data_IF_163264432731
#
_entry.id   IF_163264432731
#
_cell.length_a   1.000
_cell.length_b   1.000
_cell.length_c   1.000
_cell.angle_alpha   90.00
_cell.angle_beta   90.00
_cell.angle_gamma   90.00
#
_symmetry.space_group_name_H-M   'P 1'
#
loop_
_entity.id
_entity.type
_entity.pdbx_description
1 polymer ?
#
# COMPACT_ATOMS: atom_id res chain seq x y z
N UNK A 1 32.18 23.90 -39.46
CA UNK A 1 31.99 22.63 -39.57
C UNK A 1 30.42 22.27 -38.80
N UNK A 2 29.49 22.02 -39.41
CA UNK A 2 28.07 21.95 -39.16
C UNK A 2 27.93 20.72 -38.09
N UNK A 3 27.64 20.63 -36.93
CA UNK A 3 28.11 19.61 -35.82
C UNK A 3 26.51 19.19 -35.51
N UNK A 4 26.41 17.97 -35.84
CA UNK A 4 24.66 16.88 -35.86
C UNK A 4 24.53 17.05 -34.77
N UNK A 5 23.87 17.66 -33.88
CA UNK A 5 23.08 17.20 -32.50
C UNK A 5 22.41 16.07 -32.48
N UNK A 6 22.10 15.63 -33.88
CA UNK A 6 21.36 14.32 -33.25
C UNK A 6 21.44 12.99 -34.05
N UNK A 7 23.01 13.15 -33.67
CA UNK A 7 23.94 11.74 -33.89
C UNK A 7 23.93 10.75 -33.18
N UNK A 8 23.66 11.35 -31.89
CA UNK A 8 23.49 10.46 -30.83
C UNK A 8 22.33 10.02 -30.00
N UNK A 9 21.24 10.77 -31.10
CA UNK A 9 20.06 9.85 -30.84
C UNK A 9 18.94 10.54 -29.22
N UNK A 10 19.33 11.96 -29.44
CA UNK A 10 19.18 12.10 -27.90
C UNK A 10 17.28 12.08 -27.43
N UNK A 11 16.39 12.31 -28.57
CA UNK A 11 15.01 11.76 -28.26
C UNK A 11 14.73 10.48 -27.88
N UNK A 12 14.30 10.32 -26.96
CA UNK A 12 13.52 8.87 -26.39
C UNK A 12 12.22 8.56 -26.60
N UNK A 13 11.80 7.83 -26.30
CA UNK A 13 10.25 7.03 -26.26
C UNK A 13 9.48 7.44 -27.90
N UNK A 14 10.63 7.03 -29.09
CA UNK A 14 10.35 7.32 -30.23
C UNK A 14 9.96 8.74 -31.02
N UNK A 15 10.56 9.82 -30.39
CA UNK A 15 10.95 11.45 -30.32
C UNK A 15 11.48 11.54 -31.48
N UNK A 16 11.01 12.39 -32.76
CA UNK A 16 11.79 12.63 -33.59
C UNK A 16 12.79 14.03 -33.21
N UNK A 17 13.82 13.60 -33.40
CA UNK A 17 15.03 14.74 -33.40
C UNK A 17 15.19 15.52 -35.04
N UNK A 18 15.28 16.90 -34.67
CA UNK A 18 15.69 17.74 -35.65
C UNK A 18 17.06 18.69 -35.19
N UNK A 19 17.88 18.59 -36.11
CA UNK A 19 18.92 19.81 -35.65
C UNK A 19 18.52 21.29 -35.63
N UNK A 20 18.64 22.29 -34.63
CA UNK A 20 18.77 23.32 -34.93
C UNK A 20 19.66 24.60 -34.84
N UNK A 21 19.65 25.96 -34.84
CA UNK A 21 20.65 26.62 -34.83
C UNK A 21 21.12 26.65 -33.16
N UNK A 22 22.04 25.75 -32.57
CA UNK A 22 22.82 25.81 -31.46
C UNK A 22 22.13 24.37 -30.65
N UNK A 23 21.56 23.44 -31.50
CA UNK A 23 21.33 21.90 -30.76
C UNK A 23 20.73 21.21 -31.16
N UNK A 24 19.62 20.54 -30.97
CA UNK A 24 18.66 19.47 -30.97
C UNK A 24 17.32 19.92 -31.10
N UNK A 25 16.29 20.03 -31.17
CA UNK A 25 14.96 19.80 -30.55
C UNK A 25 14.17 18.63 -30.77
N UNK A 26 13.68 18.10 -30.03
CA UNK A 26 12.71 16.60 -29.95
C UNK A 26 11.16 17.35 -30.34
N UNK A 27 10.71 16.34 -31.44
CA UNK A 27 9.35 16.34 -31.47
C UNK A 27 8.78 14.89 -31.16
N UNK A 28 7.76 15.21 -29.77
CA UNK A 28 7.06 13.88 -29.16
C UNK A 28 6.52 13.57 -29.45
N UNK A 29 5.98 11.81 -29.64
CA UNK A 29 5.01 11.17 -29.92
C UNK A 29 3.86 11.38 -28.50
N UNK A 30 2.48 11.21 -28.96
CA UNK A 30 1.47 11.53 -27.88
C UNK A 30 1.55 10.77 -26.96
N UNK A 31 1.70 11.88 -25.70
CA UNK A 31 1.87 10.99 -24.26
C UNK A 31 2.92 11.02 -23.97
N UNK A 32 4.00 11.53 -25.01
CA UNK A 32 5.43 12.11 -24.45
C UNK A 32 5.93 13.58 -24.14
N UNK A 33 6.36 13.91 -23.40
CA UNK A 33 7.08 14.93 -23.31
C UNK A 33 8.55 15.36 -22.75
N UNK A 34 8.92 16.57 -22.31
CA UNK A 34 10.00 17.14 -21.59
C UNK A 34 10.84 16.83 -23.19
N UNK A 35 12.25 17.88 -23.50
CA UNK A 35 13.51 17.99 -23.58
C UNK A 35 13.53 17.20 -24.88
N UNK A 36 13.81 15.90 -24.35
CA UNK A 36 14.63 14.76 -24.98
C UNK A 36 13.14 13.13 -24.93
N UNK A 37 11.97 13.91 -24.71
CA UNK A 37 10.88 13.08 -24.61
C UNK A 37 10.53 11.73 -23.89
N UNK A 38 11.53 11.98 -22.46
CA UNK A 38 11.99 11.11 -21.50
C UNK A 38 10.85 11.14 -20.78
N UNK A 39 9.53 12.14 -20.86
CA UNK A 39 8.94 11.82 -19.64
C UNK A 39 7.79 11.68 -20.59
N UNK A 40 6.47 10.48 -19.94
CA UNK A 40 5.36 10.09 -20.64
C UNK A 40 4.28 10.80 -19.49
N UNK A 41 2.79 10.89 -20.35
CA UNK A 41 1.66 11.10 -19.54
C UNK A 41 1.21 11.97 -20.32
N UNK A 42 -0.64 11.98 -20.09
CA UNK A 42 -1.86 12.45 -20.41
C UNK A 42 -2.19 13.61 -19.70
N UNK A 43 -2.47 14.57 -20.78
CA UNK A 43 -2.30 15.73 -19.99
C UNK A 43 -3.52 16.05 -18.25
N UNK A 44 -3.40 16.90 -17.71
CA UNK A 44 -4.35 17.48 -16.83
C UNK A 44 -5.69 17.02 -16.65
N UNK A 45 -6.47 16.66 -17.50
CA UNK A 45 -7.84 16.43 -18.35
C UNK A 45 -7.77 15.02 -17.64
N UNK A 46 -6.47 14.04 -17.17
CA UNK A 46 -6.89 12.81 -16.71
C UNK A 46 -6.27 12.54 -15.31
N UNK A 47 -6.67 13.68 -14.62
CA UNK A 47 -5.98 14.18 -12.69
C UNK A 47 -4.90 13.56 -12.63
N UNK A 48 -3.54 13.55 -13.05
CA UNK A 48 -2.79 12.66 -12.87
C UNK A 48 -2.24 12.81 -11.67
N UNK A 49 -2.44 13.66 -11.01
CA UNK A 49 -1.57 14.19 -9.63
C UNK A 49 -2.58 13.56 -8.31
N UNK A 50 -2.03 12.86 -7.77
CA UNK A 50 -2.25 12.59 -6.48
C UNK A 50 -2.53 13.34 -5.30
N UNK A 51 -2.65 12.40 -3.97
CA UNK A 51 -2.79 13.40 -2.71
C UNK A 51 -2.82 14.86 -2.75
N UNK A 52 -4.33 15.57 -3.56
CA UNK A 52 -4.40 16.38 -3.35
C UNK A 52 -3.21 17.42 -4.31
N UNK A 53 -2.42 17.05 -5.12
CA UNK A 53 -1.53 18.06 -5.85
C UNK A 53 -2.51 18.87 -7.12
N UNK A 54 -1.76 19.96 -7.32
CA UNK A 54 -2.30 20.67 -8.18
C UNK A 54 -1.80 20.59 -9.35
N UNK A 55 -2.94 20.10 -11.03
CA UNK A 55 -2.16 19.98 -12.25
C UNK A 55 -2.02 21.19 -13.00
N UNK A 56 -0.94 21.07 -13.34
CA UNK A 56 -0.65 22.55 -14.39
C UNK A 56 -0.15 21.88 -15.80
N UNK A 57 -1.09 22.37 -16.82
CA UNK A 57 -0.70 21.84 -18.05
C UNK A 57 0.83 22.91 -18.92
N UNK A 58 1.62 22.34 -19.42
CA UNK A 58 2.85 22.93 -19.92
C UNK A 58 2.72 23.51 -21.19
N UNK A 59 3.28 24.44 -21.59
CA UNK A 59 3.03 24.66 -22.86
C UNK A 59 3.34 23.87 -23.69
N UNK A 60 4.36 23.42 -23.69
CA UNK A 60 5.05 22.62 -24.94
C UNK A 60 4.24 21.01 -24.88
N UNK A 61 3.76 20.82 -24.47
CA UNK A 61 2.76 19.79 -23.94
C UNK A 61 3.46 18.72 -22.54
N UNK A 62 2.14 18.10 -21.84
CA UNK A 62 2.23 17.52 -21.00
C UNK A 62 1.94 18.26 -19.58
N UNK A 63 2.54 17.82 -18.36
CA UNK A 63 2.00 18.25 -17.49
C UNK A 63 2.67 18.44 -16.27
N UNK A 64 2.87 19.16 -15.16
CA UNK A 64 3.57 19.47 -13.74
C UNK A 64 2.65 19.20 -12.20
N UNK A 65 2.75 18.65 -11.26
CA UNK A 65 2.20 18.30 -10.58
C UNK A 65 2.51 19.04 -9.24
N UNK A 66 1.92 20.34 -8.56
CA UNK A 66 2.41 20.86 -6.94
C UNK A 66 2.01 19.91 -6.13
N UNK A 67 2.72 19.36 -5.59
CA UNK A 67 2.75 18.36 -4.43
C UNK A 67 2.55 19.26 -2.80
N UNK A 68 1.57 19.33 -2.32
CA UNK A 68 1.04 19.51 -1.03
C UNK A 68 1.95 19.33 -0.28
N UNK A 69 2.44 20.06 0.94
CA UNK A 69 3.19 19.65 1.64
C UNK A 69 3.62 18.71 2.71
N UNK A 70 4.54 17.57 2.53
CA UNK A 70 4.12 16.26 2.80
C UNK A 70 4.07 14.94 2.14
N UNK A 71 3.55 15.52 0.67
CA UNK A 71 3.71 14.68 -0.46
C UNK A 71 4.79 15.14 -1.14
N UNK A 72 5.27 13.96 -2.40
CA UNK A 72 6.25 14.20 -2.97
C UNK A 72 6.44 13.17 -4.25
N UNK A 73 6.86 13.17 -5.44
CA UNK A 73 7.17 12.10 -6.26
C UNK A 73 6.63 13.05 -8.08
N UNK A 74 6.37 12.38 -8.89
CA UNK A 74 6.33 13.65 -10.13
C UNK A 74 4.70 13.55 -9.87
N UNK A 75 4.07 12.77 -9.53
CA UNK A 75 2.38 12.50 -9.27
C UNK A 75 2.33 12.76 -8.27
N UNK A 76 2.85 13.38 -7.03
CA UNK A 76 2.37 13.43 -5.74
C UNK A 76 2.29 12.35 -5.25
N UNK A 77 2.88 10.88 -5.72
CA UNK A 77 1.93 9.64 -5.15
C UNK A 77 3.00 9.56 -3.84
N UNK A 78 4.39 10.10 -3.62
CA UNK A 78 4.60 9.89 -2.26
C UNK A 78 4.34 10.65 -1.18
N UNK A 79 3.17 9.88 -0.38
CA UNK A 79 2.26 10.19 0.57
C UNK A 79 2.63 11.65 1.49
N UNK A 80 1.69 12.06 1.97
CA UNK A 80 1.55 13.07 3.07
C UNK A 80 1.69 11.81 4.23
N UNK A 81 2.76 12.29 5.28
CA UNK A 81 2.74 11.02 6.64
C UNK A 81 1.09 11.13 7.05
N UNK A 82 0.67 9.88 7.30
CA UNK A 82 -0.93 9.61 7.59
C UNK A 82 -1.04 10.07 8.99
N UNK A 83 0.08 10.33 9.97
CA UNK A 83 -0.22 10.96 11.39
C UNK A 83 -0.70 12.43 11.49
N UNK A 84 -0.17 13.00 10.12
CA UNK A 84 -0.33 14.30 10.50
C UNK A 84 -2.30 15.07 10.29
N UNK A 85 -2.78 14.26 10.07
CA UNK A 85 -4.36 14.30 10.49
C UNK A 85 -5.06 14.34 11.75
N UNK A 86 -3.95 13.05 12.46
CA UNK A 86 -4.08 12.91 13.74
C UNK A 86 -5.65 11.89 13.91
N UNK A 87 -4.77 10.84 12.52
CA UNK A 87 -6.31 9.77 12.37
C UNK A 87 -5.97 8.73 13.77
N UNK A 88 -5.56 8.87 14.55
CA UNK A 88 -6.11 8.17 16.09
C UNK A 88 -7.00 8.75 16.48
N UNK A 89 -8.20 7.91 17.17
CA UNK A 89 -9.43 8.50 17.69
C UNK A 89 -9.21 9.05 19.15
N UNK A 90 -8.09 8.40 19.69
CA UNK A 90 -7.45 8.48 20.67
C UNK A 90 -6.23 9.43 21.05
N UNK A 91 -6.25 10.35 22.22
CA UNK A 91 -5.24 11.21 22.81
C UNK A 91 -3.73 10.35 23.02
N UNK A 92 -4.54 9.01 23.61
CA UNK A 92 -2.99 8.45 24.75
C UNK A 92 -2.81 7.32 22.97
N UNK A 93 -3.44 7.07 22.18
CA UNK A 93 -2.92 6.28 21.18
C UNK A 93 -1.65 7.06 20.19
N UNK A 94 -0.88 6.20 20.04
CA UNK A 94 0.58 6.72 19.66
C UNK A 94 0.45 6.31 17.99
N UNK A 95 0.72 7.80 16.90
CA UNK A 95 0.52 7.28 16.07
C UNK A 95 1.84 7.08 14.88
N UNK A 96 2.41 6.44 14.42
CA UNK A 96 2.86 6.38 13.50
C UNK A 96 3.02 6.29 11.88
N UNK A 97 4.02 6.40 11.24
CA UNK A 97 3.48 6.72 9.61
C UNK A 97 4.13 5.03 9.27
N UNK A 98 3.51 4.98 8.32
CA UNK A 98 4.10 3.72 7.59
C UNK A 98 4.91 4.07 6.02
N UNK A 99 6.07 2.88 6.28
CA UNK A 99 6.91 3.47 4.41
C UNK A 99 6.28 2.56 3.27
N UNK A 100 5.73 3.57 2.82
CA UNK A 100 4.81 3.33 1.40
C UNK A 100 3.51 4.11 1.58
N UNK A 101 3.74 5.51 2.63
CA UNK A 101 2.43 6.02 3.09
C UNK A 101 1.45 5.51 4.17
N UNK A 102 0.48 5.92 4.62
CA UNK A 102 -0.28 5.89 5.60
C UNK A 102 0.28 5.77 6.70
N UNK A 103 -0.77 5.83 7.67
CA UNK A 103 -0.69 5.49 9.69
C UNK A 103 -0.61 4.46 10.01
N UNK A 104 -0.52 3.75 11.41
CA UNK A 104 -0.07 2.99 11.97
C UNK A 104 -0.81 3.50 13.66
N UNK A 105 -2.13 3.03 14.06
CA UNK A 105 -1.98 3.88 15.91
C UNK A 105 -1.75 2.56 16.18
N UNK A 106 -0.93 2.83 17.64
CA UNK A 106 -0.16 2.07 18.56
C UNK A 106 -1.80 2.47 20.19
N UNK A 107 -2.58 1.35 20.04
CA UNK A 107 -3.63 1.49 20.82
C UNK A 107 -3.52 1.44 22.17
N UNK A 108 -3.91 2.26 23.03
CA UNK A 108 -3.79 1.97 24.72
C UNK A 108 -4.63 1.03 25.30
N UNK A 109 -4.11 0.05 26.04
CA UNK A 109 -4.78 -1.23 26.99
C UNK A 109 -6.32 -1.22 26.72
N UNK A 110 -6.89 -1.96 26.30
CA UNK A 110 -8.63 -2.25 26.48
C UNK A 110 -8.77 -1.47 25.08
N UNK A 111 -8.01 -1.48 23.96
CA UNK A 111 -8.50 -0.91 22.47
C UNK A 111 -7.76 -1.71 21.83
N UNK A 112 -8.46 -1.72 20.11
CA UNK A 112 -7.50 -2.18 19.25
C UNK A 112 -8.46 -1.53 17.82
N UNK A 113 -8.19 -1.75 16.56
CA UNK A 113 -8.81 -1.64 15.66
C UNK A 113 -7.73 -0.15 15.16
N UNK A 114 -8.17 -0.06 13.48
CA UNK A 114 -6.82 0.76 13.08
C UNK A 114 -6.93 2.00 13.78
N UNK A 115 -7.73 2.65 14.33
CA UNK A 115 -7.87 4.41 14.73
C UNK A 115 -7.86 4.31 16.09
N UNK A 116 -7.95 2.73 16.32
CA UNK A 116 -8.25 2.59 17.95
C UNK A 116 -10.00 3.02 18.83
N UNK A 117 -10.86 2.60 17.61
CA UNK A 117 -12.04 2.47 17.76
C UNK A 117 -13.33 1.38 18.66
N UNK A 118 -12.34 0.65 18.86
CA UNK A 118 -12.65 -0.75 19.38
C UNK A 118 -12.10 -0.91 20.93
N UNK A 119 -13.28 -1.05 21.68
CA UNK A 119 -13.50 -1.43 23.05
C UNK A 119 -12.76 -2.99 22.96
N UNK A 120 -11.92 -3.28 24.12
CA UNK A 120 -11.78 -4.95 24.18
C UNK A 120 -12.33 -4.80 25.66
N UNK A 121 -13.17 -5.32 25.68
CA UNK A 121 -13.90 -5.82 27.14
C UNK A 121 -12.89 -6.69 27.62
N UNK A 122 -12.43 -6.60 28.98
CA UNK A 122 -11.93 -7.62 29.89
C UNK A 122 -12.25 -9.07 30.47
N UNK A 123 -13.72 -9.12 29.99
CA UNK A 123 -14.25 -10.56 30.30
C UNK A 123 -14.29 -11.55 29.61
N UNK A 124 -13.79 -11.28 28.44
CA UNK A 124 -13.82 -12.58 27.35
C UNK A 124 -12.49 -13.39 27.10
N UNK A 125 -12.53 -14.51 27.95
CA UNK A 125 -11.37 -15.40 28.05
C UNK A 125 -11.31 -16.13 27.08
N UNK A 126 -11.51 -15.87 25.61
CA UNK A 126 -11.91 -16.26 24.02
C UNK A 126 -11.45 -15.58 23.17
N UNK A 127 -10.02 -15.21 23.30
CA UNK A 127 -8.85 -14.95 22.18
C UNK A 127 -9.43 -15.08 20.68
N UNK A 128 -10.14 -16.38 20.50
CA UNK A 128 -9.99 -16.91 19.75
C UNK A 128 -11.50 -16.45 18.44
N UNK A 129 -12.16 -15.52 19.20
CA UNK A 129 -13.76 -15.47 18.79
C UNK A 129 -13.69 -13.93 18.64
N UNK A 130 -13.05 -12.82 18.63
CA UNK A 130 -13.10 -11.65 18.34
C UNK A 130 -12.49 -11.31 17.48
N UNK A 131 -12.14 -11.82 16.17
CA UNK A 131 -12.03 -11.67 14.62
C UNK A 131 -13.26 -12.38 14.11
N UNK A 132 -13.88 -13.18 14.67
CA UNK A 132 -15.23 -13.38 14.11
C UNK A 132 -16.39 -12.49 14.57
N UNK A 133 -16.25 -12.14 16.05
CA UNK A 133 -17.21 -11.35 16.26
C UNK A 133 -17.02 -9.73 15.81
N UNK A 134 -15.83 -9.54 15.09
CA UNK A 134 -15.39 -8.24 14.79
C UNK A 134 -15.96 -8.53 13.10
N UNK A 135 -15.72 -9.61 12.61
CA UNK A 135 -16.09 -9.34 11.19
C UNK A 135 -17.71 -9.85 10.56
N UNK A 136 -18.42 -10.31 11.70
CA UNK A 136 -19.53 -10.17 11.76
C UNK A 136 -20.09 -8.47 12.08
N UNK A 137 -19.77 -7.60 12.75
CA UNK A 137 -20.01 -6.43 13.00
C UNK A 137 -19.84 -5.68 11.77
N UNK A 138 -18.45 -5.84 11.45
CA UNK A 138 -18.01 -5.48 10.14
C UNK A 138 -19.14 -6.02 8.98
N UNK A 139 -19.22 -6.78 8.54
CA UNK A 139 -20.56 -7.10 7.46
C UNK A 139 -21.72 -6.38 8.08
N UNK A 140 -22.13 -6.32 9.17
CA UNK A 140 -23.41 -5.60 9.44
C UNK A 140 -23.14 -3.95 9.31
N UNK A 141 -22.56 -3.41 9.41
CA UNK A 141 -21.69 -1.72 9.12
C UNK A 141 -22.11 -2.21 7.49
N UNK A 142 -21.38 -2.99 6.39
CA UNK A 142 -21.41 -3.07 5.10
C UNK A 142 -22.77 -3.07 4.67
N UNK A 143 -23.96 -3.49 5.23
CA UNK A 143 -25.31 -3.45 5.06
C UNK A 143 -25.96 -2.23 5.14
N UNK A 144 -25.68 -1.66 6.81
CA UNK A 144 -25.91 -0.52 7.25
C UNK A 144 -25.85 0.94 6.01
N UNK A 145 -24.99 0.82 6.01
CA UNK A 145 -23.94 1.62 4.81
C UNK A 145 -24.38 1.56 3.69
N UNK A 146 -25.12 0.57 3.18
CA UNK A 146 -25.65 0.61 1.36
C UNK A 146 -24.32 0.34 0.89
N UNK A 147 -23.52 -0.57 0.95
CA UNK A 147 -22.29 -0.81 0.36
C UNK A 147 -22.81 -1.90 -1.03
N UNK A 148 -23.26 -2.53 -0.12
CA UNK A 148 -24.52 -3.63 -1.59
C UNK A 148 -25.13 -3.20 -3.07
N UNK A 149 -25.50 -1.46 -2.91
CA UNK A 149 -25.63 -1.16 -3.99
C UNK A 149 -24.42 -0.44 -4.79
N UNK A 150 -23.44 -0.09 -3.78
CA UNK A 150 -21.97 1.10 -4.07
C UNK A 150 -21.09 -0.18 -4.90
N UNK A 151 -20.93 -1.66 -4.60
CA UNK A 151 -20.11 -2.49 -4.99
C UNK A 151 -20.22 -2.56 -6.02
N UNK A 152 -18.89 -2.65 -6.92
CA UNK A 152 -18.77 -2.96 -8.37
C UNK A 152 -19.40 -1.99 -9.55
N UNK A 153 -18.99 -0.57 -9.16
CA UNK A 153 -19.68 0.75 -9.75
C UNK A 153 -18.45 1.44 -10.70
N UNK A 154 -17.48 0.42 -9.94
CA UNK A 154 -15.97 1.04 -10.95
C UNK A 154 -15.54 2.67 -10.26
N UNK A 155 -16.03 2.81 -8.76
CA UNK A 155 -15.75 4.27 -8.11
C UNK A 155 -15.70 3.46 -6.27
N UNK A 156 -14.28 3.77 -6.03
CA UNK A 156 -14.01 3.35 -4.92
C UNK A 156 -14.91 4.36 -4.09
N UNK A 157 -15.33 3.68 -3.01
CA UNK A 157 -16.11 4.63 -1.69
C UNK A 157 -15.62 3.77 -1.14
N UNK A 158 -15.05 4.75 0.12
CA UNK A 158 -13.79 4.72 0.77
C UNK A 158 -14.73 3.82 2.43
N UNK A 159 -15.78 4.24 2.41
CA UNK A 159 -16.70 3.76 3.28
C UNK A 159 -16.83 2.19 3.47
N UNK A 160 -16.88 1.61 2.35
CA UNK A 160 -17.40 0.07 1.36
C UNK A 160 -15.90 -0.76 1.54
N UNK A 161 -14.56 0.02 2.09
CA UNK A 161 -13.56 -0.07 1.29
C UNK A 161 -12.72 -0.86 2.85
N UNK A 162 -13.18 -1.76 3.15
CA UNK A 162 -12.79 -3.16 3.93
C UNK A 162 -13.33 -4.57 3.65
N UNK A 163 -12.35 -5.61 4.32
CA UNK A 163 -12.50 -6.55 3.58
C UNK A 163 -14.23 -6.93 3.79
N UNK A 164 -14.75 -6.95 4.75
CA UNK A 164 -16.03 -7.53 4.94
C UNK A 164 -17.20 -6.91 4.35
N UNK A 165 -16.76 -5.98 3.24
CA UNK A 165 -17.52 -5.25 2.10
C UNK A 165 -16.94 -5.90 0.78
N UNK A 166 -15.94 -6.81 0.55
CA UNK A 166 -15.09 -7.03 -0.20
C UNK A 166 -14.21 -6.18 -1.05
N UNK A 167 -13.75 -5.29 -0.05
CA UNK A 167 -13.36 -4.26 -0.88
C UNK A 167 -14.48 -3.20 -2.00
N UNK A 168 -15.42 -2.71 -1.42
CA UNK A 168 -16.16 -2.11 -2.41
C UNK A 168 -16.19 -3.14 -3.70
N UNK A 169 -16.59 -4.17 -3.80
CA UNK A 169 -16.35 -5.21 -4.90
C UNK A 169 -15.88 -4.81 -5.87
N UNK A 170 -14.43 -5.08 -5.02
CA UNK A 170 -12.85 -4.99 -5.59
C UNK A 170 -12.97 -3.22 -6.23
N UNK A 171 -13.99 -2.77 -6.23
CA UNK A 171 -13.71 -1.07 -7.06
C UNK A 171 -12.43 0.01 -5.94
N UNK A 172 -12.19 -0.82 -4.75
CA UNK A 172 -11.21 0.10 -4.13
C UNK A 172 -10.10 -0.82 -3.80
N UNK A 173 -9.95 -1.71 -4.42
CA UNK A 173 -8.51 -2.92 -4.39
C UNK A 173 -8.26 -2.81 -5.68
N UNK A 174 -8.42 -1.71 -6.47
CA UNK A 174 -7.74 -2.01 -8.30
C UNK A 174 -8.18 -3.09 -8.89
N UNK A 175 -9.33 -3.60 -8.30
CA UNK A 175 -10.44 -5.65 -9.31
C UNK A 175 -9.08 -6.01 -9.41
N UNK A 176 -7.93 -5.99 -8.16
CA UNK A 176 -7.15 -7.15 -7.80
C UNK A 176 -7.28 -7.92 -7.00
N UNK A 177 -8.02 -9.04 -7.30
CA UNK A 177 -8.41 -10.83 -6.45
C UNK A 177 -6.47 -10.80 -6.54
N UNK A 178 -6.81 -10.56 -4.97
CA UNK A 178 -5.04 -11.32 -4.87
C UNK A 178 -4.93 -12.74 -4.49
N UNK A 179 -5.90 -13.32 -4.86
CA UNK A 179 -5.80 -14.80 -5.38
C UNK A 179 -6.49 -15.12 -6.57
N UNK A 180 -6.59 -14.48 -7.70
CA UNK A 180 -6.38 -14.31 -8.83
C UNK A 180 -5.52 -15.31 -9.67
N UNK A 181 -4.58 -15.14 -9.02
CA UNK A 181 -3.49 -16.19 -9.86
C UNK A 181 -3.53 -17.83 -8.49
N UNK A 182 -4.09 -17.79 -8.03
CA UNK A 182 -4.28 -18.72 -6.85
C UNK A 182 -4.98 -19.82 -7.89
N UNK A 183 -4.38 -21.12 -8.17
CA UNK A 183 -5.03 -22.05 -8.39
C UNK A 183 -5.01 -23.64 -8.11
N UNK A 184 -5.00 -23.35 -6.57
CA UNK A 184 -4.74 -23.76 -5.54
C UNK A 184 -6.52 -25.29 -5.43
N UNK A 185 -6.57 -26.14 -5.18
CA UNK A 185 -7.85 -27.18 -5.15
C UNK A 185 -8.46 -26.79 -3.95
N UNK A 186 -8.20 -26.12 -2.64
CA UNK A 186 -8.61 -25.34 -1.77
C UNK A 186 -8.80 -24.06 -2.19
N UNK A 187 -10.02 -23.81 -2.01
CA UNK A 187 -10.26 -21.95 -1.68
C UNK A 187 -9.16 -21.29 -0.40
N UNK A 188 -8.19 -21.04 -1.08
CA UNK A 188 -7.43 -20.49 -0.14
C UNK A 188 -7.48 -19.32 0.35
N UNK A 189 -8.36 -18.35 -0.11
CA UNK A 189 -9.18 -17.24 0.90
C UNK A 189 -10.01 -17.30 1.79
N UNK A 190 -10.24 -18.87 2.21
CA UNK A 190 -11.24 -19.37 3.28
C UNK A 190 -10.72 -19.81 4.57
N UNK A 191 -8.90 -20.12 3.97
CA UNK A 191 -8.01 -21.09 5.00
C UNK A 191 -7.19 -20.42 5.27
N UNK A 192 -6.61 -19.30 4.64
CA UNK A 192 -5.52 -18.52 4.64
C UNK A 192 -5.37 -17.63 6.26
N UNK A 193 -4.64 -18.10 6.96
CA UNK A 193 -3.99 -17.57 8.46
C UNK A 193 -5.34 -17.89 9.33
N UNK A 194 -5.94 -19.47 8.85
CA UNK A 194 -6.40 -20.01 10.17
C UNK A 194 -5.96 -20.77 11.03
N UNK A 195 -4.62 -20.67 10.87
CA UNK A 195 -3.53 -21.51 12.03
C UNK A 195 -3.17 -23.28 11.48
N UNK A 196 -3.99 -23.44 10.71
CA UNK A 196 -3.45 -24.73 10.22
C UNK A 196 -2.88 -24.95 8.95
N UNK A 197 -2.06 -25.34 8.76
CA UNK A 197 -1.07 -25.62 7.19
C UNK A 197 -1.93 -26.23 6.14
N UNK A 198 -2.41 -25.48 5.28
CA UNK A 198 -2.75 -25.92 3.79
C UNK A 198 -1.62 -25.93 2.97
N UNK A 199 -0.75 -26.98 2.70
CA UNK A 199 -0.11 -26.97 1.77
C UNK A 199 -0.38 -26.81 0.27
N UNK A 200 -1.19 -27.22 -0.22
CA UNK A 200 -1.69 -26.66 -1.39
C UNK A 200 -1.96 -25.01 -1.32
N UNK A 201 -2.27 -24.27 -0.65
CA UNK A 201 -1.98 -22.67 -0.05
C UNK A 201 -0.67 -22.25 -0.04
N UNK A 202 0.30 -23.25 0.37
CA UNK A 202 1.25 -22.59 0.88
C UNK A 202 2.24 -22.31 -0.59
N UNK A 203 2.11 -21.47 -1.17
CA UNK A 203 2.73 -21.10 -2.73
C UNK A 203 2.70 -19.64 -3.05
N UNK A 204 3.65 -19.09 -3.68
CA UNK A 204 3.35 -17.60 -4.26
C UNK A 204 2.30 -16.59 -4.46
N UNK A 205 1.25 -17.85 -5.44
CA UNK A 205 0.32 -17.42 -5.70
C UNK A 205 -1.08 -17.50 -5.09
N UNK A 206 -0.97 -18.04 -3.90
CA UNK A 206 -1.82 -18.44 -2.45
C UNK A 206 -1.42 -17.70 -1.50
N UNK A 207 -0.24 -16.80 -2.04
CA UNK A 207 -0.05 -16.12 -0.66
C UNK A 207 0.35 -17.10 0.54
N UNK A 208 1.28 -17.49 0.35
CA UNK A 208 2.06 -18.71 1.52
C UNK A 208 0.99 -19.26 2.54
N UNK A 209 -0.30 -19.88 2.23
CA UNK A 209 -1.20 -20.22 3.29
C UNK A 209 -1.35 -18.76 4.18
N UNK A 210 -0.89 -17.97 4.63
CA UNK A 210 -0.88 -16.59 5.29
C UNK A 210 0.30 -17.06 6.34
N UNK A 211 1.25 -17.94 5.83
CA UNK A 211 2.20 -18.02 6.84
C UNK A 211 1.84 -19.39 7.57
N UNK A 212 1.00 -19.81 8.04
CA UNK A 212 0.21 -21.06 8.65
C UNK A 212 1.29 -22.05 8.65
N UNK A 213 1.87 -22.22 7.19
CA UNK A 213 2.87 -23.50 7.39
C UNK A 213 4.26 -23.19 7.44
N UNK A 214 4.86 -21.79 7.83
CA UNK A 214 5.97 -21.40 8.30
C UNK A 214 5.83 -22.30 10.01
N UNK A 215 6.49 -23.08 10.11
CA UNK A 215 6.78 -23.52 11.18
C UNK A 215 7.05 -22.69 12.48
N UNK A 216 6.32 -22.64 13.10
CA UNK A 216 5.94 -21.62 14.16
C UNK A 216 7.52 -22.06 14.63
N UNK A 217 8.19 -20.97 14.93
CA UNK A 217 9.39 -21.04 15.98
C UNK A 217 8.74 -21.15 17.32
N UNK A 218 9.92 -22.07 18.57
CA UNK A 218 9.22 -21.91 19.27
C UNK A 218 9.46 -20.58 20.36
N UNK A 219 8.62 -20.04 20.86
CA UNK A 219 9.21 -18.52 21.24
C UNK A 219 10.59 -18.35 21.69
N UNK A 220 11.64 -17.74 21.54
CA UNK A 220 12.46 -17.09 22.03
C UNK A 220 12.41 -17.49 23.34
N UNK A 221 13.61 -17.90 23.81
CA UNK A 221 14.13 -18.57 25.65
C UNK A 221 13.45 -17.31 26.31
N UNK A 222 12.46 -17.96 27.28
CA UNK A 222 12.00 -16.52 28.40
C UNK A 222 12.88 -16.18 29.01
N UNK A 223 13.97 -16.51 28.95
CA UNK A 223 15.39 -16.34 30.19
C UNK A 223 16.07 -15.10 29.20
N UNK A 224 16.43 -15.13 27.99
CA UNK A 224 16.67 -14.43 26.88
C UNK A 224 16.43 -13.50 26.21
N UNK A 225 14.90 -14.11 26.32
CA UNK A 225 13.83 -12.81 26.06
C UNK A 225 14.18 -11.30 25.87
N UNK A 226 14.12 -11.13 27.35
CA UNK A 226 14.39 -9.98 27.75
C UNK A 226 15.86 -9.18 27.11
N UNK A 227 16.45 -9.93 27.24
CA UNK A 227 18.14 -9.88 26.90
C UNK A 227 18.36 -9.40 25.65
N UNK A 228 17.51 -10.19 24.51
CA UNK A 228 17.81 -10.20 23.23
C UNK A 228 17.03 -9.16 22.56
N UNK A 229 15.59 -8.54 23.11
CA UNK A 229 14.87 -7.41 22.82
C UNK A 229 15.97 -5.88 22.84
N UNK A 230 16.40 -6.41 23.93
CA UNK A 230 17.49 -4.99 24.53
C UNK A 230 18.72 -4.72 23.40
N UNK A 231 18.61 -6.25 22.93
CA UNK A 231 19.73 -6.20 22.00
C UNK A 231 19.94 -5.84 21.03
N UNK A 232 18.55 -6.51 20.14
CA UNK A 232 17.94 -6.04 19.15
C UNK A 232 18.83 -5.20 17.99
N UNK A 233 19.31 -5.11 16.93
CA UNK A 233 19.78 -4.21 15.83
C UNK A 233 20.19 -3.24 16.14
N UNK A 234 21.19 -3.28 17.60
CA UNK A 234 21.92 -2.23 18.31
C UNK A 234 23.25 -1.99 17.89
N UNK A 235 23.50 -2.40 16.53
CA UNK A 235 24.67 -2.76 15.74
C UNK A 235 26.14 -3.76 16.59
N UNK A 236 25.72 -4.40 17.00
CA UNK A 236 26.92 -5.48 18.05
C UNK A 236 26.04 -6.95 17.83
N UNK A 237 27.20 -7.83 17.79
CA UNK A 237 26.71 -9.18 17.43
C UNK A 237 26.52 -10.12 18.76
N UNK A 238 25.01 -10.25 18.94
CA UNK A 238 25.42 -10.90 20.08
C UNK A 238 24.96 -12.53 20.32
N UNK A 239 25.52 -13.54 20.16
CA UNK A 239 25.14 -14.74 19.47
C UNK A 239 24.34 -15.49 20.21
N UNK A 240 23.91 -14.98 21.17
CA UNK A 240 22.79 -15.84 22.11
C UNK A 240 21.48 -15.32 21.86
N UNK A 241 21.59 -14.38 20.57
CA UNK A 241 19.86 -13.93 19.52
C UNK A 241 20.36 -13.87 18.59
N UNK A 242 20.89 -14.80 18.00
CA UNK A 242 21.31 -15.36 16.51
C UNK A 242 20.76 -16.71 16.53
N UNK A 243 19.64 -16.84 15.94
CA UNK A 243 19.07 -18.04 16.63
C UNK A 243 17.29 -18.06 15.75
N UNK A 244 16.48 -16.98 14.54
CA UNK A 244 15.35 -17.38 14.08
C UNK A 244 14.20 -17.26 15.26
N UNK A 245 14.08 -18.24 16.06
CA UNK A 245 13.74 -17.69 17.18
C UNK A 245 13.75 -16.62 18.10
N UNK A 246 14.81 -16.34 18.45
CA UNK A 246 15.54 -14.92 18.75
C UNK A 246 15.86 -14.30 17.57
#
# INVERSE_FOLDING_TARGET
RKVDFCAGSPCQNGGVCTTVHGGHKCTCPDGFYGKNCEQSGYGCEQNPCRNGGLCRSLPEGGYECDCPPGSSGMHCESGLSGCTSGPCQHPDAECRDRSGGGFTCICPPGRSGRRCEILLDDNDRDYGNFYARDLERQRQLCITRGCPLKRGNRRCDDECNTYACDFDGNDCSLGINPWANCTAPTKCWEVFMDGTCNEDCNNPQCLFDGRDCEKKLQPCNPIYDAYCQKHYANGYCDYGCNNAEC
#
